data_IF_785321620655
#
_entry.id   IF_785321620655
#
_cell.length_a   1.000
_cell.length_b   1.000
_cell.length_c   1.000
_cell.angle_alpha   90.00
_cell.angle_beta   90.00
_cell.angle_gamma   90.00
#
_symmetry.space_group_name_H-M   'P 1'
#
loop_
_entity.id
_entity.type
_entity.pdbx_description
1 polymer ?
#
# COMPACT_ATOMS: atom_id res chain seq x y z
N UNK A 1 24.13 19.04 37.51
CA UNK A 1 24.64 20.08 36.75
C UNK A 1 24.85 19.50 35.75
N UNK A 2 25.55 19.12 34.80
CA UNK A 2 25.61 18.46 33.46
C UNK A 2 25.02 17.29 33.43
N UNK A 3 24.60 16.36 34.21
CA UNK A 3 23.77 14.88 33.93
C UNK A 3 22.27 15.48 33.48
N UNK A 4 22.13 16.65 34.07
CA UNK A 4 20.70 17.32 34.45
C UNK A 4 20.37 18.20 33.27
N UNK A 5 21.38 18.86 32.82
CA UNK A 5 21.36 19.45 31.42
C UNK A 5 21.29 18.54 29.60
N UNK A 6 21.87 17.51 30.13
CA UNK A 6 21.91 16.67 29.20
C UNK A 6 20.49 15.59 29.13
N UNK A 7 20.35 15.21 30.31
CA UNK A 7 19.21 14.92 30.56
C UNK A 7 17.43 15.58 29.77
N UNK A 8 18.09 17.52 30.24
CA UNK A 8 17.28 18.30 29.76
C UNK A 8 17.22 18.37 28.59
N UNK A 9 18.20 18.17 27.77
CA UNK A 9 18.68 18.30 26.06
C UNK A 9 17.58 17.32 25.21
N UNK A 10 17.72 16.02 26.08
CA UNK A 10 17.42 14.97 25.14
C UNK A 10 16.11 14.98 25.81
N UNK A 11 15.23 15.50 26.35
CA UNK A 11 14.06 15.94 26.98
C UNK A 11 13.31 16.74 25.87
N UNK A 12 14.12 18.09 25.67
CA UNK A 12 14.17 18.83 24.59
C UNK A 12 13.58 18.59 22.89
N UNK A 13 14.82 17.83 22.78
CA UNK A 13 14.90 16.98 21.53
C UNK A 13 13.59 16.10 21.21
N UNK A 14 13.39 15.35 22.20
CA UNK A 14 12.15 14.38 22.35
C UNK A 14 10.99 15.47 22.13
N UNK A 15 10.49 16.32 22.66
CA UNK A 15 9.71 17.25 22.67
C UNK A 15 9.40 18.09 21.35
N UNK A 16 10.72 18.78 20.99
CA UNK A 16 10.61 18.81 19.19
C UNK A 16 10.20 17.95 18.61
N UNK A 17 11.08 16.76 18.22
CA UNK A 17 10.48 15.66 17.38
C UNK A 17 9.07 15.19 17.47
N UNK A 18 8.51 15.21 18.65
CA UNK A 18 6.95 14.49 18.74
C UNK A 18 6.51 16.05 18.20
N UNK A 19 6.93 17.18 18.64
CA UNK A 19 5.51 18.57 17.50
C UNK A 19 5.81 18.30 16.40
N UNK A 20 7.23 17.62 15.64
CA UNK A 20 7.59 17.89 14.08
C UNK A 20 6.40 16.40 13.79
N UNK A 21 5.96 15.44 14.90
CA UNK A 21 5.42 14.22 14.21
C UNK A 21 3.62 14.95 13.91
N UNK A 22 3.69 15.81 15.23
CA UNK A 22 1.98 16.32 15.67
C UNK A 22 1.69 17.28 14.47
N UNK A 23 3.00 18.15 14.46
CA UNK A 23 2.78 19.38 12.77
C UNK A 23 2.37 18.69 11.99
N UNK A 24 3.01 17.69 11.20
CA UNK A 24 2.85 16.98 10.20
C UNK A 24 1.30 16.00 10.34
N UNK A 25 0.98 15.99 11.68
CA UNK A 25 0.04 15.31 11.84
C UNK A 25 -1.63 16.12 12.06
N UNK A 26 -1.80 17.04 11.32
CA UNK A 26 -3.00 17.78 10.68
C UNK A 26 -3.95 16.92 9.82
N UNK A 27 -3.63 15.42 9.88
CA UNK A 27 -4.33 14.59 9.12
C UNK A 27 -4.82 13.94 9.99
N UNK A 28 -4.96 13.96 11.69
CA UNK A 28 -6.13 13.42 12.21
C UNK A 28 -8.09 13.36 12.13
N UNK A 29 -8.20 14.26 11.05
CA UNK A 29 -9.54 14.05 9.83
C UNK A 29 -9.57 13.73 8.94
N UNK A 30 -8.76 13.05 8.63
CA UNK A 30 -8.86 12.06 7.10
C UNK A 30 -8.67 11.00 7.35
N UNK A 31 -8.57 10.25 8.61
CA UNK A 31 -8.93 8.52 8.62
C UNK A 31 -7.50 8.08 9.03
N UNK A 32 -7.66 6.99 9.17
CA UNK A 32 -6.42 5.93 9.47
C UNK A 32 -5.03 5.30 9.06
N UNK A 33 -5.39 5.63 7.35
CA UNK A 33 -4.95 5.12 6.67
C UNK A 33 -3.76 5.87 6.50
N UNK A 34 -3.73 7.36 6.39
CA UNK A 34 -2.75 8.46 6.29
C UNK A 34 -2.29 8.24 7.75
N UNK A 35 -2.53 7.99 8.94
CA UNK A 35 -1.58 8.07 10.05
C UNK A 35 -1.07 6.90 9.76
N UNK A 36 -1.62 5.82 8.61
CA UNK A 36 -0.03 4.42 8.82
C UNK A 36 0.74 5.23 7.86
N UNK A 37 0.27 6.11 6.46
CA UNK A 37 1.08 6.29 5.48
C UNK A 37 2.10 7.37 5.92
N UNK A 38 2.06 7.81 6.71
CA UNK A 38 2.80 8.59 7.74
C UNK A 38 3.91 8.04 8.39
N UNK A 39 3.25 7.21 8.77
CA UNK A 39 4.42 6.27 9.79
C UNK A 39 5.33 5.49 9.17
N UNK A 40 4.65 5.05 7.95
CA UNK A 40 5.33 4.45 6.41
C UNK A 40 6.68 5.54 6.36
N UNK A 41 6.60 6.60 5.69
CA UNK A 41 7.28 7.70 5.03
C UNK A 41 8.20 8.01 6.30
N UNK A 42 8.00 7.62 7.97
CA UNK A 42 8.75 8.27 8.79
C UNK A 42 9.78 7.30 9.72
N UNK A 43 9.28 5.98 9.10
CA UNK A 43 9.69 4.75 9.44
C UNK A 43 11.52 5.00 9.88
N UNK A 44 12.19 5.51 9.01
CA UNK A 44 13.87 5.66 8.71
C UNK A 44 14.07 6.34 9.71
N UNK A 45 13.09 7.85 10.17
CA UNK A 45 13.55 8.69 11.18
C UNK A 45 13.39 8.48 12.95
N UNK A 46 12.35 7.66 13.06
CA UNK A 46 11.90 7.38 14.12
C UNK A 46 10.86 5.59 14.36
N UNK A 47 11.41 5.73 15.24
CA UNK A 47 10.71 4.01 15.77
C UNK A 47 8.97 3.92 15.56
N UNK A 48 9.12 2.98 15.36
CA UNK A 48 7.39 2.99 14.96
C UNK A 48 6.57 2.89 16.51
N UNK A 49 7.10 2.13 16.83
CA UNK A 49 6.66 2.57 18.36
C UNK A 49 5.97 3.30 19.29
N UNK A 50 6.85 4.07 18.63
CA UNK A 50 7.12 5.96 19.78
C UNK A 50 5.99 6.71 18.45
N UNK A 51 6.30 6.18 17.35
CA UNK A 51 4.89 7.23 16.69
C UNK A 51 4.00 6.85 16.69
N UNK A 52 3.56 5.28 16.90
CA UNK A 52 2.32 4.84 17.50
C UNK A 52 1.38 5.56 18.70
N UNK A 53 2.66 5.44 19.51
CA UNK A 53 2.26 5.61 20.74
C UNK A 53 1.38 7.36 20.89
N UNK A 54 2.50 8.17 19.77
CA UNK A 54 2.27 9.91 19.72
C UNK A 54 0.96 9.79 18.91
N UNK A 55 0.75 9.00 18.09
CA UNK A 55 -0.25 9.30 17.25
C UNK A 55 -1.83 8.30 17.85
N UNK A 56 -1.92 7.76 18.53
CA UNK A 56 -2.97 7.19 19.54
C UNK A 56 -3.32 5.71 18.45
N UNK A 57 -2.44 4.98 17.84
CA UNK A 57 -2.84 4.09 17.08
C UNK A 57 -2.25 2.94 17.38
N UNK A 58 -2.64 1.60 16.96
CA UNK A 58 -2.20 0.38 17.46
C UNK A 58 -1.05 -0.45 16.19
N UNK A 59 0.00 -0.06 16.59
CA UNK A 59 1.37 -0.99 16.01
C UNK A 59 0.91 -2.23 15.02
N UNK A 60 -0.19 -3.20 15.97
CA UNK A 60 -0.63 -4.23 15.12
C UNK A 60 -1.68 -3.74 13.88
N UNK A 61 -2.08 -2.74 14.17
CA UNK A 61 -3.02 -2.27 12.98
C UNK A 61 -2.51 -1.75 12.07
N UNK A 62 -1.03 -0.70 11.75
CA UNK A 62 -0.08 -0.04 11.24
C UNK A 62 0.34 -1.56 10.89
N UNK A 63 1.22 -2.33 10.92
CA UNK A 63 1.49 -3.65 10.55
C UNK A 63 0.74 -4.59 9.38
N UNK A 64 -0.55 -4.37 10.05
CA UNK A 64 -2.04 -5.02 9.26
C UNK A 64 -2.12 -4.68 8.15
N UNK A 65 -2.37 -3.28 8.17
CA UNK A 65 -2.39 -2.07 6.95
C UNK A 65 -1.03 -2.25 5.91
N UNK A 66 0.00 -1.89 6.48
CA UNK A 66 1.43 -1.74 5.84
C UNK A 66 0.97 -3.57 4.73
N UNK A 67 0.61 -4.27 5.41
CA UNK A 67 0.05 -5.54 5.17
C UNK A 67 -0.62 -6.26 3.60
N UNK A 68 -1.53 -4.89 3.96
CA UNK A 68 -2.56 -4.95 3.06
C UNK A 68 -2.81 -3.87 1.92
N UNK A 69 -1.82 -2.71 2.47
CA UNK A 69 -1.20 -2.10 1.31
C UNK A 69 -0.91 -2.92 -0.21
N UNK A 70 -1.52 -2.17 -0.98
CA UNK A 70 -1.16 -2.64 -2.72
C UNK A 70 0.06 -3.12 -2.61
N UNK A 71 0.45 -4.43 -1.77
CA UNK A 71 1.89 -5.05 -2.43
C UNK A 71 2.50 -4.87 -4.53
N UNK A 72 3.56 -5.17 -5.26
CA UNK A 72 3.34 -5.08 -5.96
C UNK A 72 2.29 -5.95 -6.89
N UNK A 73 1.90 -6.89 -6.69
CA UNK A 73 1.13 -7.63 -7.20
C UNK A 73 -0.66 -6.84 -7.77
N UNK A 74 -1.07 -5.63 -6.74
CA UNK A 74 -2.18 -5.31 -7.23
C UNK A 74 -1.75 -3.76 -7.79
N UNK A 75 -0.32 -3.67 -7.95
CA UNK A 75 -0.11 -2.62 -8.84
C UNK A 75 0.01 -3.20 -10.15
N UNK A 76 0.75 -4.21 -10.34
CA UNK A 76 0.48 -5.45 -11.39
C UNK A 76 -0.58 -5.90 -11.69
N UNK A 77 -1.63 -6.37 -10.74
CA UNK A 77 -2.88 -6.96 -11.15
C UNK A 77 -3.72 -5.42 -11.63
N UNK A 78 -3.55 -4.25 -11.33
CA UNK A 78 -4.32 -3.05 -12.08
C UNK A 78 -3.53 -2.79 -13.13
N UNK A 79 -2.31 -2.75 -13.57
CA UNK A 79 -1.91 -2.91 -14.85
C UNK A 79 -2.37 -4.24 -15.85
N UNK A 80 -2.41 -5.47 -15.30
CA UNK A 80 -3.42 -6.51 -16.13
C UNK A 80 -4.86 -5.89 -16.23
N UNK A 81 -5.25 -5.62 -15.00
CA UNK A 81 -7.09 -5.15 -15.44
C UNK A 81 -7.23 -3.94 -16.77
N UNK A 82 -6.02 -2.91 -16.67
CA UNK A 82 -5.86 -2.09 -17.92
C UNK A 82 -5.95 -2.71 -19.38
N UNK A 83 -4.59 -3.89 -19.14
CA UNK A 83 -4.71 -4.85 -20.55
C UNK A 83 -5.98 -5.77 -21.36
N UNK A 84 -6.65 -6.68 -19.61
CA UNK A 84 -7.19 -7.68 -20.22
C UNK A 84 -8.42 -6.79 -21.20
N UNK A 85 -8.96 -6.45 -20.54
CA UNK A 85 -10.46 -5.71 -21.48
C UNK A 85 -9.98 -5.51 -23.26
N UNK A 86 -8.59 -4.92 -23.28
CA UNK A 86 -7.99 -4.16 -24.40
C UNK A 86 -7.91 -5.79 -25.20
N UNK A 87 -7.36 -6.92 -24.70
CA UNK A 87 -7.23 -7.64 -25.92
C UNK A 87 -8.37 -8.49 -25.99
N UNK A 88 -9.63 -8.26 -25.05
CA UNK A 88 -10.79 -9.15 -25.07
C UNK A 88 -11.49 -8.00 -26.46
N UNK A 89 -11.55 -6.81 -26.41
CA UNK A 89 -12.13 -6.23 -27.27
C UNK A 89 -11.64 -6.63 -28.37
N UNK A 90 -10.23 -6.63 -29.18
CA UNK A 90 -9.65 -6.92 -29.86
C UNK A 90 -9.85 -8.29 -30.13
N UNK A 91 -10.30 -9.15 -29.30
CA UNK A 91 -10.98 -10.75 -29.98
C UNK A 91 -12.19 -10.95 -30.67
N UNK A 92 -12.56 -11.77 -31.60
CA UNK A 92 -13.95 -12.47 -31.71
C UNK A 92 -14.14 -13.65 -30.89
N UNK A 93 -15.67 -13.06 -30.60
CA UNK A 93 -16.42 -13.42 -29.52
C UNK A 93 -16.22 -14.95 -28.95
N UNK A 94 -16.38 -14.81 -27.50
CA UNK A 94 -16.13 -16.25 -27.09
C UNK A 94 -14.81 -16.61 -26.43
N UNK A 95 -14.09 -14.95 -26.37
CA UNK A 95 -12.40 -14.99 -25.75
C UNK A 95 -12.23 -14.47 -24.20
N UNK A 96 -12.57 -16.30 -23.58
CA UNK A 96 -12.70 -16.91 -22.37
C UNK A 96 -10.73 -16.25 -21.79
N UNK A 97 -10.81 -17.10 -20.39
CA UNK A 97 -9.47 -16.60 -19.80
C UNK A 97 -8.09 -17.30 -20.51
N UNK A 98 -8.42 -18.24 -21.14
CA UNK A 98 -7.14 -19.28 -21.59
C UNK A 98 -7.03 -18.73 -22.65
N UNK A 99 -7.37 -17.99 -23.81
CA UNK A 99 -6.70 -17.10 -24.91
C UNK A 99 -6.04 -15.81 -24.02
N UNK A 100 -6.54 -15.48 -23.35
CA UNK A 100 -6.29 -14.11 -22.69
C UNK A 100 -4.64 -14.27 -21.78
N UNK A 101 -5.26 -15.49 -21.11
CA UNK A 101 -3.61 -15.50 -20.48
C UNK A 101 -1.91 -15.85 -21.53
N UNK A 102 -2.55 -16.46 -22.91
CA UNK A 102 -1.71 -17.00 -24.20
C UNK A 102 -1.20 -15.14 -24.33
N UNK A 103 -2.16 -14.63 -24.39
CA UNK A 103 -2.01 -13.15 -25.38
C UNK A 103 -1.24 -12.51 -24.10
N UNK A 104 -1.57 -12.65 -22.45
CA UNK A 104 -0.90 -11.75 -22.02
C UNK A 104 0.57 -12.33 -21.72
N UNK A 105 1.33 -13.93 -22.04
CA UNK A 105 1.91 -14.22 -22.25
C UNK A 105 3.08 -13.90 -23.27
N UNK A 106 2.65 -13.61 -24.51
CA UNK A 106 2.74 -13.40 -25.44
C UNK A 106 3.54 -11.87 -25.58
N UNK A 107 2.73 -11.19 -24.97
CA UNK A 107 2.94 -9.38 -24.52
C UNK A 107 3.99 -8.97 -23.36
N UNK A 108 4.48 -10.55 -23.13
CA UNK A 108 5.53 -10.15 -21.73
C UNK A 108 5.23 -10.19 -20.58
N UNK A 109 3.98 -10.27 -20.31
CA UNK A 109 3.34 -9.80 -18.78
C UNK A 109 3.16 -11.28 -18.50
N UNK A 110 3.89 -12.02 -17.02
CA UNK A 110 4.36 -13.00 -16.49
C UNK A 110 2.98 -13.01 -15.54
N UNK A 111 1.43 -13.76 -16.03
CA UNK A 111 0.06 -13.99 -15.23
C UNK A 111 0.35 -15.49 -15.18
N UNK A 112 -0.06 -16.10 -13.94
CA UNK A 112 -0.69 -17.05 -13.93
C UNK A 112 -1.84 -17.32 -14.15
N UNK A 113 -2.73 -18.54 -15.47
CA UNK A 113 -3.68 -18.98 -15.29
C UNK A 113 -5.10 -18.19 -14.49
N UNK A 114 -5.09 -18.86 -13.23
CA UNK A 114 -5.78 -18.83 -12.53
C UNK A 114 -6.22 -17.10 -11.23
N UNK A 115 -4.62 -16.65 -11.67
CA UNK A 115 -4.75 -15.17 -11.79
C UNK A 115 -5.59 -14.28 -12.76
N UNK A 116 -5.25 -13.97 -13.92
CA UNK A 116 -6.14 -14.14 -15.58
C UNK A 116 -7.52 -14.48 -14.92
N UNK A 117 -7.68 -15.70 -14.73
CA UNK A 117 -9.49 -15.82 -14.07
C UNK A 117 -10.08 -15.01 -13.22
N UNK A 118 -9.43 -14.70 -12.09
CA UNK A 118 -9.67 -14.09 -10.96
C UNK A 118 -10.14 -12.56 -11.84
N UNK A 119 -9.07 -12.36 -12.86
CA UNK A 119 -8.99 -10.81 -12.83
C UNK A 119 -9.63 -10.69 -13.69
N UNK A 120 -10.52 -11.59 -14.67
CA UNK A 120 -11.66 -11.43 -15.78
C UNK A 120 -12.63 -11.26 -14.90
N UNK A 121 -13.27 -11.85 -13.81
CA UNK A 121 -14.44 -12.47 -13.03
C UNK A 121 -14.02 -10.95 -12.36
N UNK A 122 -13.32 -10.32 -11.64
CA UNK A 122 -13.30 -9.03 -10.87
C UNK A 122 -13.73 -8.25 -11.96
N UNK A 123 -13.75 -8.16 -13.08
CA UNK A 123 -13.83 -6.63 -14.39
C UNK A 123 -15.23 -7.59 -15.08
N UNK A 124 -15.78 -8.63 -14.70
CA UNK A 124 -16.93 -8.90 -15.65
C UNK A 124 -16.95 -9.23 -16.63
N UNK A 125 -16.02 -10.13 -16.93
CA UNK A 125 -15.50 -10.29 -18.68
C UNK A 125 -15.82 -11.37 -18.05
N UNK A 126 -16.16 -11.93 -19.31
CA UNK A 126 -17.21 -13.79 -19.41
C UNK A 126 -16.88 -14.25 -21.20
N UNK A 127 -15.51 -15.06 -21.41
CA UNK A 127 -16.09 -15.79 -22.64
C UNK A 127 -17.77 -16.12 -22.38
N UNK A 128 -18.38 -16.09 -23.90
CA UNK A 128 -19.38 -16.25 -23.77
C UNK A 128 -19.47 -17.63 -24.71
#
# INVERSE_FOLDING_TARGET
>A
MAAELESLHKRLRKSERLNEILKNGKLLLQGRDMIFEFIKKSRNLFDISEMCETLEVSTNGFYRWEKAEPRGREVEDESLKKRIPKIHDQAPGDYGHRPIHDDLMEGGYLCVRDRTLRLMNELEISGQ
#
